data_IF_157531865724
#
_entry.id   IF_157531865724
#
_cell.length_a   1.000
_cell.length_b   1.000
_cell.length_c   1.000
_cell.angle_alpha   90.00
_cell.angle_beta   90.00
_cell.angle_gamma   90.00
#
_symmetry.space_group_name_H-M   'P 1'
#
loop_
_entity.id
_entity.type
_entity.pdbx_description
1 polymer ?
#
# COMPACT_ATOMS: atom_id res chain seq x y z
N UNK A 1 -15.08 -13.45 1.03
CA UNK A 1 -13.70 -12.99 1.95
C UNK A 1 -13.27 -12.37 0.21
N UNK A 2 -13.10 -11.32 0.35
CA UNK A 2 -12.28 -9.83 -0.94
C UNK A 2 -10.58 -11.14 -0.82
N UNK A 3 -10.32 -11.87 -2.32
CA UNK A 3 -9.14 -12.16 -2.34
C UNK A 3 -8.22 -10.89 -3.14
N UNK A 4 -7.13 -10.35 -2.20
CA UNK A 4 -6.30 -9.39 -2.79
C UNK A 4 -5.73 -9.93 -3.89
N UNK A 5 -5.37 -11.07 -4.09
CA UNK A 5 -4.33 -11.66 -4.93
C UNK A 5 -4.72 -11.25 -6.36
N UNK A 6 -5.68 -11.21 -6.60
CA UNK A 6 -6.24 -10.80 -7.77
C UNK A 6 -6.40 -9.27 -8.24
N UNK A 7 -5.74 -8.55 -7.31
CA UNK A 7 -5.41 -6.80 -7.71
C UNK A 7 -3.93 -7.29 -8.01
N UNK A 8 -3.18 -7.54 -7.74
CA UNK A 8 -1.95 -7.90 -8.41
C UNK A 8 -1.91 -7.61 -9.81
N UNK A 9 -0.63 -6.65 -10.78
CA UNK A 9 -0.59 -6.24 -12.19
C UNK A 9 0.55 -7.55 -12.71
N UNK A 10 0.57 -7.78 -13.55
CA UNK A 10 2.06 -8.33 -14.44
C UNK A 10 2.49 -7.44 -14.20
N UNK A 11 2.77 -6.07 -14.45
CA UNK A 11 3.75 -5.08 -14.15
C UNK A 11 4.30 -5.01 -13.14
N UNK A 12 3.80 -4.97 -11.87
CA UNK A 12 4.51 -5.27 -10.86
C UNK A 12 5.63 -6.06 -10.17
N UNK A 13 6.93 -5.04 -10.19
CA UNK A 13 8.17 -6.29 -10.12
C UNK A 13 7.31 -7.06 -7.80
N UNK A 14 8.20 -7.66 -7.69
CA UNK A 14 8.34 -8.37 -6.25
C UNK A 14 8.30 -6.95 -5.33
N UNK A 15 9.05 -6.66 -5.14
CA UNK A 15 9.21 -5.87 -4.31
C UNK A 15 7.92 -4.52 -3.85
N UNK A 16 7.48 -4.13 -5.17
CA UNK A 16 6.45 -3.09 -5.31
C UNK A 16 4.93 -4.20 -4.72
N UNK A 17 5.06 -5.11 -5.27
CA UNK A 17 3.88 -6.36 -5.09
C UNK A 17 3.58 -6.06 -3.48
N UNK A 18 4.65 -6.93 -3.06
CA UNK A 18 5.10 -7.11 -1.55
C UNK A 18 4.30 -6.39 -0.75
N UNK A 19 5.35 -4.50 -0.66
CA UNK A 19 4.76 -3.55 0.28
C UNK A 19 2.77 -3.41 -0.38
N UNK A 20 2.86 -3.35 -1.32
CA UNK A 20 1.47 -3.49 -1.90
C UNK A 20 -0.04 -4.01 -1.31
N UNK A 21 0.51 -5.30 -1.24
CA UNK A 21 -0.23 -6.36 -0.59
C UNK A 21 -0.54 -6.09 0.70
N UNK A 22 0.89 -5.77 1.64
CA UNK A 22 0.75 -5.74 2.90
C UNK A 22 -0.23 -4.41 3.16
N UNK A 23 -0.45 -3.20 2.50
CA UNK A 23 -1.67 -2.41 2.39
C UNK A 23 -2.58 -2.54 2.45
N UNK A 24 -3.13 -3.73 1.18
CA UNK A 24 -4.01 -4.37 0.98
C UNK A 24 -4.34 -4.84 1.89
N UNK A 25 -3.66 -6.24 2.39
CA UNK A 25 -4.05 -6.96 3.57
C UNK A 25 -4.31 -6.37 4.81
N UNK A 26 -3.57 -4.69 5.27
CA UNK A 26 -3.99 -4.06 6.45
C UNK A 26 -5.75 -3.53 6.07
N UNK A 27 -5.68 -3.19 5.12
CA UNK A 27 -6.45 -2.18 5.33
C UNK A 27 -8.26 -2.72 4.12
N UNK A 28 -8.20 -3.69 3.72
CA UNK A 28 -9.18 -4.59 3.23
C UNK A 28 -10.96 -4.11 3.77
N UNK A 29 -10.75 -4.80 5.30
CA UNK A 29 -12.24 -4.83 6.53
C UNK A 29 -12.27 -3.38 6.27
N UNK A 30 -11.53 -1.92 6.33
CA UNK A 30 -11.89 -0.80 6.67
C UNK A 30 -12.35 -0.49 5.46
N UNK A 31 -11.45 -0.35 4.24
CA UNK A 31 -11.80 0.72 3.09
C UNK A 31 -12.62 0.43 1.85
N UNK A 32 -13.19 0.80 1.32
CA UNK A 32 -14.42 0.10 -0.38
C UNK A 32 -13.46 -0.25 -1.14
N UNK A 33 -13.79 -1.65 -1.56
CA UNK A 33 -12.82 -1.76 -2.69
C UNK A 33 -12.09 -0.91 -3.38
N UNK A 34 -12.79 -0.09 -4.24
CA UNK A 34 -12.51 1.03 -4.78
C UNK A 34 -11.32 1.80 -4.22
N UNK A 35 -11.49 2.26 -3.47
CA UNK A 35 -10.60 3.09 -2.57
C UNK A 35 -9.60 2.48 -2.21
N UNK A 36 -9.46 0.79 -1.48
CA UNK A 36 -8.48 0.18 -1.02
C UNK A 36 -7.30 0.11 -2.36
N UNK A 37 -8.13 -0.17 -3.37
CA UNK A 37 -7.16 -0.76 -4.61
C UNK A 37 -6.26 0.87 -4.89
N UNK A 38 -7.48 2.13 -5.35
CA UNK A 38 -6.66 3.12 -5.61
C UNK A 38 -6.00 3.88 -4.69
N UNK A 39 -6.09 3.50 -3.19
CA UNK A 39 -4.68 4.44 -2.21
C UNK A 39 -3.85 3.54 -2.00
N UNK A 40 -3.84 2.12 -2.45
CA UNK A 40 -2.64 0.83 -2.71
C UNK A 40 -1.71 1.86 -3.66
N UNK A 41 -2.04 1.80 -4.50
CA UNK A 41 -1.30 2.69 -5.72
C UNK A 41 -0.86 4.02 -5.50
N UNK A 42 -1.46 4.98 -5.49
CA UNK A 42 -1.17 6.02 -4.28
C UNK A 42 0.54 5.95 -2.93
N UNK A 43 0.13 5.00 -2.43
CA UNK A 43 0.69 4.90 -1.51
C UNK A 43 2.04 4.58 -1.66
N UNK A 44 2.33 2.76 -2.70
CA UNK A 44 3.77 2.86 -3.45
C UNK A 44 4.18 4.20 -4.32
N UNK A 45 3.35 4.84 -5.19
CA UNK A 45 3.60 5.71 -5.51
C UNK A 45 4.41 6.92 -4.94
N UNK A 46 3.89 7.00 -3.61
CA UNK A 46 4.47 7.96 -2.80
C UNK A 46 5.53 7.11 -2.04
N UNK A 47 5.38 6.32 -1.68
CA UNK A 47 7.11 5.74 -0.89
C UNK A 47 8.00 5.51 -1.55
N UNK A 48 7.40 4.94 -3.10
CA UNK A 48 9.31 4.62 -3.97
C UNK A 48 9.47 5.10 -5.24
N UNK A 49 8.53 6.39 -5.19
CA UNK A 49 8.90 6.90 -6.47
C UNK A 49 8.45 8.71 -6.32
N UNK A 50 8.52 8.73 -5.19
CA UNK A 50 8.11 10.22 -4.10
C UNK A 50 7.02 10.94 -5.18
N UNK A 51 5.95 10.44 -5.50
CA UNK A 51 4.94 11.38 -5.78
C UNK A 51 4.17 12.19 -4.74
N UNK A 52 3.70 13.08 -5.03
CA UNK A 52 2.95 14.07 -4.53
C UNK A 52 1.11 13.67 -4.99
N UNK A 53 -0.11 13.67 -3.71
CA UNK A 53 -1.29 14.07 -4.09
C UNK A 53 -1.74 14.96 -3.60
N UNK A 54 -3.17 15.73 -3.46
CA UNK A 54 -3.77 16.40 -2.80
C UNK A 54 -3.34 16.01 -1.45
N UNK A 55 -3.74 17.17 -0.69
CA UNK A 55 -3.15 16.90 0.59
C UNK A 55 -4.59 15.55 1.79
N UNK A 56 -5.79 16.25 1.06
CA UNK A 56 -6.58 14.95 1.92
C UNK A 56 -6.52 13.04 1.43
N UNK A 57 -5.56 13.59 0.00
CA UNK A 57 -5.17 11.63 -0.16
C UNK A 57 -3.83 11.70 0.68
N UNK A 58 -2.49 12.42 0.73
CA UNK A 58 -1.30 12.37 1.08
C UNK A 58 -1.82 12.07 3.05
N UNK A 59 -2.86 12.69 3.08
CA UNK A 59 -3.12 12.12 5.06
C UNK A 59 -3.59 10.96 5.04
N UNK A 60 -4.55 9.97 4.14
CA UNK A 60 -5.36 9.03 3.89
C UNK A 60 -3.79 7.89 3.61
N UNK A 61 -3.23 8.63 3.13
CA UNK A 61 -2.13 7.49 2.83
C UNK A 61 -0.90 7.05 3.89
N UNK A 62 -0.88 8.59 4.86
CA UNK A 62 -0.40 8.78 5.74
C UNK A 62 -0.56 6.92 7.02
N UNK A 63 -2.11 7.75 6.82
CA UNK A 63 -2.94 7.14 8.14
C UNK A 63 -2.74 5.51 7.44
N UNK A 64 -3.58 4.65 6.88
CA UNK A 64 -3.61 3.49 6.66
C UNK A 64 -2.15 2.96 5.98
N UNK A 65 -1.24 3.79 5.29
CA UNK A 65 0.06 3.05 5.71
C UNK A 65 1.28 3.04 6.31
N UNK A 66 0.91 3.78 7.56
CA UNK A 66 1.67 3.80 8.70
C UNK A 66 1.69 2.26 9.48
N UNK A 67 3.52 1.82 9.59
CA UNK A 67 3.68 1.00 10.08
C UNK A 67 4.30 -0.30 8.68
N UNK A 68 3.77 0.24 7.76
CA UNK A 68 3.81 -0.93 6.55
C UNK A 68 5.42 -1.25 6.11
N UNK A 69 6.18 -0.03 5.65
CA UNK A 69 7.64 -0.25 5.33
C UNK A 69 8.21 -1.12 6.66
N UNK A 70 8.26 -0.05 7.65
CA UNK A 70 8.88 -1.06 8.55
C UNK A 70 8.54 -2.55 8.51
N UNK A 71 7.47 -3.12 8.55
CA UNK A 71 6.77 -4.44 8.58
C UNK A 71 7.71 -5.00 7.41
N UNK A 72 7.83 -4.48 6.08
CA UNK A 72 8.33 -5.02 5.02
C UNK A 72 9.69 -5.20 4.76
N UNK A 73 10.37 -4.21 5.69
CA UNK A 73 11.97 -4.03 5.56
C UNK A 73 11.84 -3.76 7.08
N UNK A 74 12.07 -4.78 8.05
CA UNK A 74 12.43 -4.65 9.20
C UNK A 74 14.06 -4.04 9.27
N UNK A 75 14.27 -2.90 9.65
CA UNK A 75 15.63 -2.74 10.24
C UNK A 75 16.35 -3.86 10.94
N UNK A 76 17.54 -4.12 10.63
CA UNK A 76 18.01 -5.41 10.70
C UNK A 76 17.82 -5.68 12.15
N UNK A 77 17.36 -6.70 12.42
CA UNK A 77 17.36 -7.41 14.07
C UNK A 77 19.02 -7.74 14.40
N UNK A 78 19.65 -6.72 15.10
CA UNK A 78 20.94 -6.96 15.10
C UNK A 78 21.37 -8.19 15.80
#
# INVERSE_FOLDING_TARGET
MFDIETLRKVHENPTEWRIRREFLLKNKDVLDPERLECLSHCFINTELYGNAYPEKVMQQIKEYGAGILQSVFPANAS
#
